data_IF_934773836703
#
_entry.id   IF_934773836703
#
_cell.length_a   1.000
_cell.length_b   1.000
_cell.length_c   1.000
_cell.angle_alpha   90.00
_cell.angle_beta   90.00
_cell.angle_gamma   90.00
#
_symmetry.space_group_name_H-M   'P 1'
#
loop_
_entity.id
_entity.type
_entity.pdbx_description
1 polymer ?
#
# COMPACT_ATOMS: atom_id res chain seq x y z
N UNK A 1 32.70 0.59 14.54
CA UNK A 1 33.40 0.68 13.35
C UNK A 1 32.75 0.26 12.19
N UNK A 2 33.29 1.65 11.28
CA UNK A 2 32.71 1.54 10.21
C UNK A 2 33.54 0.86 8.96
N UNK A 3 33.47 0.29 8.42
CA UNK A 3 34.59 -0.59 7.67
C UNK A 3 34.03 -0.06 6.15
N UNK A 4 35.30 0.42 5.72
CA UNK A 4 35.28 1.11 4.66
C UNK A 4 34.95 0.24 3.45
N UNK A 5 35.61 -0.79 3.23
CA UNK A 5 35.86 -2.00 2.23
C UNK A 5 34.15 -2.58 2.12
N UNK A 6 33.69 -3.02 3.43
CA UNK A 6 32.29 -2.89 3.03
C UNK A 6 31.39 -1.89 2.56
N UNK A 7 31.61 -0.97 2.73
CA UNK A 7 30.34 0.43 2.15
C UNK A 7 30.64 0.25 0.41
N UNK A 8 31.87 0.09 0.44
CA UNK A 8 32.48 0.30 -1.25
C UNK A 8 31.99 -0.93 -2.29
N UNK A 9 32.09 -2.22 -1.27
CA UNK A 9 31.10 -3.29 -2.05
C UNK A 9 29.33 -3.05 -1.64
N UNK A 10 29.01 -2.68 -0.70
CA UNK A 10 27.43 -2.27 -0.94
C UNK A 10 27.31 -1.62 -1.82
N UNK A 11 27.96 -0.46 -2.16
CA UNK A 11 27.67 1.06 -3.42
C UNK A 11 27.43 -0.28 -4.93
N UNK A 12 27.99 -1.10 -4.89
CA UNK A 12 28.81 -1.84 -6.53
C UNK A 12 28.21 -3.03 -6.13
N UNK A 13 27.30 -3.49 -5.39
CA UNK A 13 26.31 -4.78 -5.11
C UNK A 13 25.33 -4.30 -6.28
N UNK A 14 24.86 -5.88 -7.09
CA UNK A 14 23.61 -5.50 -7.99
C UNK A 14 22.57 -6.43 -7.62
N UNK A 15 22.72 -7.06 -6.21
CA UNK A 15 22.04 -8.14 -6.05
C UNK A 15 23.11 -9.67 -6.63
N UNK A 16 22.19 -10.96 -6.12
CA UNK A 16 22.82 -11.75 -6.37
C UNK A 16 22.49 -12.85 -7.65
N UNK A 17 21.59 -12.58 -7.90
CA UNK A 17 20.46 -13.33 -8.77
C UNK A 17 20.51 -12.26 -9.85
N UNK A 18 20.41 -13.06 -11.30
CA UNK A 18 20.90 -12.10 -12.47
C UNK A 18 19.35 -11.69 -12.48
N UNK A 19 18.99 -10.32 -13.46
CA UNK A 19 18.11 -9.67 -13.93
C UNK A 19 17.12 -10.65 -14.90
N UNK A 20 15.79 -11.61 -15.00
CA UNK A 20 15.40 -11.91 -16.53
C UNK A 20 15.27 -10.96 -17.78
N UNK A 21 15.77 -11.43 -18.59
CA UNK A 21 16.04 -10.73 -19.59
C UNK A 21 14.58 -10.09 -20.24
N UNK A 22 13.29 -10.82 -19.87
CA UNK A 22 11.99 -10.41 -20.21
C UNK A 22 11.45 -9.58 -18.60
N UNK A 23 12.38 -8.47 -18.12
CA UNK A 23 12.06 -8.22 -16.51
C UNK A 23 11.37 -6.60 -16.77
N UNK A 24 11.90 -6.08 -17.87
CA UNK A 24 11.45 -4.63 -18.45
C UNK A 24 9.76 -5.26 -19.31
N UNK A 25 10.40 -5.68 -20.22
CA UNK A 25 9.19 -6.47 -21.29
C UNK A 25 7.85 -6.74 -20.68
N UNK A 26 8.33 -7.59 -18.84
CA UNK A 26 6.84 -8.12 -18.60
C UNK A 26 6.42 -6.72 -17.30
N UNK A 27 7.10 -6.20 -16.94
CA UNK A 27 6.67 -5.20 -16.06
C UNK A 27 5.80 -3.81 -16.94
N UNK A 28 6.82 -3.71 -18.15
CA UNK A 28 5.65 -2.44 -19.13
C UNK A 28 4.76 -2.93 -19.71
N UNK A 29 4.31 -4.42 -19.76
CA UNK A 29 2.98 -5.03 -19.85
C UNK A 29 2.11 -4.76 -18.78
N UNK A 30 2.49 -5.30 -17.45
CA UNK A 30 1.71 -4.97 -16.34
C UNK A 30 1.23 -3.91 -16.14
N UNK A 31 1.89 -2.75 -16.41
CA UNK A 31 2.09 -0.96 -16.18
C UNK A 31 0.72 -1.05 -17.09
N UNK A 32 0.71 -0.95 -17.93
CA UNK A 32 0.22 -0.46 -19.51
C UNK A 32 -1.45 -1.46 -19.24
N UNK A 33 -1.44 -2.45 -18.03
CA UNK A 33 -2.61 -3.04 -17.57
C UNK A 33 -3.28 -2.51 -16.45
N UNK A 34 -2.60 -1.64 -16.07
CA UNK A 34 -3.17 -1.38 -14.55
C UNK A 34 -4.09 -0.35 -15.30
N UNK A 35 -5.42 0.45 -14.85
CA UNK A 35 -6.02 0.88 -15.13
C UNK A 35 -5.75 2.55 -14.04
N UNK A 36 -6.21 3.63 -14.88
CA UNK A 36 -5.17 5.18 -14.34
C UNK A 36 -6.64 5.52 -13.67
N UNK A 37 -7.40 4.95 -13.72
CA UNK A 37 -9.41 5.26 -13.07
C UNK A 37 -9.89 4.19 -12.72
N UNK A 38 -9.75 3.35 -11.59
CA UNK A 38 -10.30 2.01 -11.58
C UNK A 38 -11.80 2.63 -11.07
N UNK A 39 -12.41 1.49 -10.32
CA UNK A 39 -14.02 1.52 -10.16
C UNK A 39 -13.95 1.94 -8.76
N UNK A 40 -13.54 2.60 -7.77
CA UNK A 40 -13.46 2.64 -6.12
C UNK A 40 -15.29 3.10 -5.37
N UNK A 41 -14.71 2.09 -4.69
CA UNK A 41 -16.16 2.72 -3.40
C UNK A 41 -16.03 3.18 -1.88
N UNK A 42 -16.18 4.17 -2.16
CA UNK A 42 -15.76 5.13 -0.19
C UNK A 42 -16.94 5.50 0.41
N UNK A 43 -16.47 4.90 1.56
CA UNK A 43 -17.53 4.85 2.51
C UNK A 43 -17.55 5.47 3.64
N UNK A 44 -18.20 6.44 4.16
CA UNK A 44 -17.80 6.98 5.56
C UNK A 44 -17.72 6.14 6.54
N UNK A 45 -16.76 6.32 7.95
CA UNK A 45 -17.22 5.64 8.67
C UNK A 45 -16.86 6.36 10.47
N UNK A 46 -18.70 6.75 10.01
CA UNK A 46 -18.34 7.80 12.35
C UNK A 46 -18.20 7.03 13.27
N UNK A 47 -17.15 7.33 13.53
CA UNK A 47 -16.57 6.94 14.80
C UNK A 47 -17.05 7.81 15.89
N UNK A 48 -17.56 9.21 15.60
CA UNK A 48 -17.66 10.51 16.55
C UNK A 48 -16.34 11.02 17.03
N UNK A 49 -15.37 10.84 16.30
CA UNK A 49 -14.51 12.04 16.86
C UNK A 49 -14.40 13.51 15.73
N UNK A 50 -15.11 14.54 15.95
CA UNK A 50 -15.33 16.02 15.54
C UNK A 50 -14.03 15.86 14.67
N UNK A 51 -12.80 15.90 15.31
CA UNK A 51 -11.53 16.49 14.75
C UNK A 51 -11.20 15.73 13.02
N UNK A 52 -11.57 14.42 13.00
CA UNK A 52 -11.19 13.48 11.79
C UNK A 52 -12.45 12.89 11.16
N UNK A 53 -12.34 12.82 10.16
CA UNK A 53 -12.84 12.29 8.90
C UNK A 53 -12.24 10.92 8.85
N UNK A 54 -13.02 9.61 8.87
CA UNK A 54 -12.99 7.82 8.55
C UNK A 54 -13.34 7.46 6.93
N UNK A 55 -12.94 6.77 6.22
CA UNK A 55 -13.20 6.51 5.44
C UNK A 55 -12.85 4.76 4.99
N UNK A 56 -13.69 3.86 4.64
CA UNK A 56 -13.17 2.64 3.58
C UNK A 56 -13.48 2.76 2.26
N UNK A 57 -12.44 2.56 1.78
CA UNK A 57 -11.66 2.61 0.21
C UNK A 57 -12.17 1.18 0.04
N UNK A 58 -13.11 0.79 -1.14
CA UNK A 58 -12.19 -0.40 -1.97
C UNK A 58 -12.34 0.31 -3.36
N UNK A 59 -11.16 -0.22 -4.12
CA UNK A 59 -10.94 0.02 -5.66
C UNK A 59 -10.37 -1.25 -5.74
N UNK A 60 -10.70 -1.41 -7.87
CA UNK A 60 -10.58 -2.77 -8.25
C UNK A 60 -8.98 -2.79 -8.81
N UNK A 61 -8.27 -3.61 -8.23
CA UNK A 61 -6.77 -3.76 -8.50
C UNK A 61 -6.91 -4.74 -9.78
N UNK A 62 -5.13 -4.93 -10.37
CA UNK A 62 -5.09 -5.49 -11.97
C UNK A 62 -5.78 -7.41 -11.43
N UNK A 63 -6.39 -8.07 -12.55
CA UNK A 63 -6.53 -9.49 -12.29
C UNK A 63 -7.82 -9.73 -11.43
N UNK A 64 -8.98 -8.73 -11.77
CA UNK A 64 -10.11 -8.84 -10.51
C UNK A 64 -9.75 -8.91 -9.34
N UNK A 65 -8.60 -8.26 -8.72
CA UNK A 65 -8.26 -8.64 -7.88
C UNK A 65 -9.10 -6.90 -6.77
N UNK A 66 -9.57 -6.92 -5.60
CA UNK A 66 -10.23 -6.38 -4.55
C UNK A 66 -9.31 -5.58 -3.50
N UNK A 67 -8.74 -4.15 -3.82
CA UNK A 67 -8.27 -3.41 -3.32
C UNK A 67 -8.71 -2.70 -1.51
N UNK A 68 -8.13 -3.18 -0.59
CA UNK A 68 -9.16 -2.07 0.62
C UNK A 68 -7.78 -1.61 1.54
N UNK A 69 -8.34 -0.41 1.71
CA UNK A 69 -7.56 1.02 2.37
C UNK A 69 -8.75 1.45 3.43
N UNK A 70 -7.95 1.80 4.38
CA UNK A 70 -8.21 2.83 4.79
C UNK A 70 -8.12 4.03 4.99
N UNK A 71 -8.86 5.29 5.35
CA UNK A 71 -7.98 6.85 5.26
C UNK A 71 -8.70 7.49 6.43
N UNK A 72 -8.09 7.64 6.80
CA UNK A 72 -7.97 9.42 8.19
C UNK A 72 -7.97 10.36 7.47
N UNK A 73 -8.62 11.58 7.52
CA UNK A 73 -8.09 12.57 7.37
C UNK A 73 -8.20 13.74 8.25
N UNK A 74 -7.28 15.01 8.64
CA UNK A 74 -8.21 15.99 9.45
C UNK A 74 -9.25 16.42 9.37
N UNK A 75 -10.31 16.86 9.28
CA UNK A 75 -10.92 17.89 9.39
C UNK A 75 -10.93 19.20 9.54
N UNK A 76 -10.30 19.50 8.10
CA UNK A 76 -9.80 21.03 7.12
C UNK A 76 -10.28 21.46 6.22
N UNK A 77 -10.88 22.53 5.53
CA UNK A 77 -11.36 22.99 4.39
C UNK A 77 -9.99 22.86 3.55
N UNK A 78 -8.95 22.93 4.25
CA UNK A 78 -7.78 23.10 3.22
C UNK A 78 -7.21 21.44 2.70
N UNK A 79 -6.71 21.67 1.19
CA UNK A 79 -5.75 20.18 1.19
C UNK A 79 -4.66 19.85 2.62
N UNK A 80 -5.04 18.43 2.56
CA UNK A 80 -4.21 18.25 3.60
C UNK A 80 -2.48 17.26 3.46
N UNK A 81 -1.18 17.28 3.49
CA UNK A 81 -0.61 16.13 2.43
C UNK A 81 -1.10 14.67 3.25
N UNK A 82 -0.62 13.63 2.48
CA UNK A 82 -0.82 12.50 2.65
C UNK A 82 0.23 11.74 2.78
N UNK A 83 0.11 10.42 3.92
CA UNK A 83 0.83 9.73 4.29
C UNK A 83 0.33 8.17 3.40
N UNK A 84 1.03 7.45 2.83
CA UNK A 84 0.43 6.47 2.16
C UNK A 84 1.28 4.97 2.98
N UNK A 85 0.69 3.96 3.63
CA UNK A 85 1.29 3.27 4.54
C UNK A 85 0.73 1.58 3.92
N UNK A 86 2.20 0.92 3.80
CA UNK A 86 1.61 -0.31 3.01
C UNK A 86 2.80 -1.47 4.38
N UNK A 87 1.94 -2.23 4.72
CA UNK A 87 2.68 -3.11 5.83
C UNK A 87 3.60 -4.24 4.64
N UNK A 88 4.37 -5.00 5.80
CA UNK A 88 5.32 -5.74 5.75
C UNK A 88 4.56 -7.01 5.54
N UNK A 89 5.44 -8.00 4.58
CA UNK A 89 4.84 -9.60 4.64
C UNK A 89 4.01 -10.40 5.81
N UNK A 90 2.87 -10.59 5.47
CA UNK A 90 1.71 -10.83 6.24
C UNK A 90 1.13 -10.39 7.10
N UNK A 91 1.13 -8.81 6.94
CA UNK A 91 1.09 -7.96 7.59
C UNK A 91 -0.56 -7.83 7.40
N UNK A 92 -1.39 -6.67 7.64
CA UNK A 92 -2.10 -5.91 7.60
C UNK A 92 -2.17 -4.26 7.44
N UNK A 93 -2.54 -3.43 6.92
CA UNK A 93 -3.07 -1.97 7.21
C UNK A 93 -3.35 -1.47 8.55
N UNK A 94 -2.97 -0.40 8.58
CA UNK A 94 -2.80 0.22 10.39
C UNK A 94 -4.54 0.18 10.70
N UNK A 95 -4.59 -0.13 12.16
CA UNK A 95 -5.97 0.02 12.69
C UNK A 95 -6.47 1.73 12.64
N UNK A 96 -7.30 1.95 12.82
CA UNK A 96 -7.75 3.64 12.88
C UNK A 96 -7.38 4.50 13.90
N UNK A 97 -6.80 3.98 15.49
CA UNK A 97 -6.03 4.08 16.42
C UNK A 97 -4.74 4.81 16.30
N UNK A 98 -3.93 3.47 15.07
CA UNK A 98 -2.63 4.08 14.56
C UNK A 98 -2.49 5.15 13.93
N UNK A 99 -3.46 5.64 13.08
CA UNK A 99 -3.39 6.79 12.28
C UNK A 99 -3.56 8.31 12.81
N UNK A 100 -4.41 7.92 13.62
CA UNK A 100 -4.88 9.38 14.19
C UNK A 100 -4.04 10.38 15.20
N UNK A 101 -3.08 9.50 15.51
CA UNK A 101 -1.53 10.47 16.14
C UNK A 101 -1.15 11.17 14.57
N UNK A 102 -1.13 10.99 12.99
CA UNK A 102 -0.43 12.09 12.16
C UNK A 102 -1.82 12.80 11.68
N UNK A 103 -2.71 12.36 12.49
CA UNK A 103 -3.97 13.84 11.79
C UNK A 103 -3.90 14.94 12.67
N UNK A 104 -3.67 14.64 13.70
CA UNK A 104 -3.30 15.88 14.90
C UNK A 104 -2.11 16.58 14.38
N UNK A 105 -1.12 16.00 13.85
CA UNK A 105 0.07 16.60 13.25
C UNK A 105 -0.07 17.35 11.67
N UNK A 106 -1.41 17.46 11.29
CA UNK A 106 -2.24 17.60 9.82
C UNK A 106 -1.83 16.73 8.64
N UNK A 107 -1.95 15.66 8.92
CA UNK A 107 -1.23 14.35 7.71
C UNK A 107 -2.59 14.16 7.69
N UNK A 108 -3.57 13.60 6.26
CA UNK A 108 -4.11 12.32 6.42
C UNK A 108 -3.09 11.48 5.79
N UNK A 109 -4.20 9.93 6.66
CA UNK A 109 -3.08 8.83 6.13
C UNK A 109 -4.35 7.96 5.55
N UNK A 110 -3.64 6.98 4.85
CA UNK A 110 -4.28 6.13 3.67
C UNK A 110 -3.44 4.65 3.93
N UNK A 111 -3.97 3.90 4.90
CA UNK A 111 -3.27 2.63 5.14
C UNK A 111 -3.54 1.65 4.37
N UNK A 112 -2.98 0.77 3.18
CA UNK A 112 -4.05 0.16 2.35
C UNK A 112 -3.47 -1.58 2.91
N UNK A 113 -4.42 -2.64 2.16
CA UNK A 113 -4.13 -3.72 2.72
C UNK A 113 -3.83 -4.46 1.05
N UNK A 114 -2.44 -5.09 1.57
CA UNK A 114 -1.74 -5.54 0.12
C UNK A 114 -2.81 -6.72 -0.15
N UNK A 115 -2.80 -7.52 -1.23
CA UNK A 115 -3.29 -8.35 -2.00
C UNK A 115 -2.77 -9.75 -1.86
N UNK A 116 -3.86 -10.96 -1.19
CA UNK A 116 -2.40 -11.99 -1.13
C UNK A 116 -2.43 -12.21 0.06
N UNK A 117 -2.14 -11.13 1.18
CA UNK A 117 -1.50 -11.30 2.68
C UNK A 117 -3.10 -11.33 3.75
N UNK A 118 -2.96 -10.83 4.64
CA UNK A 118 -3.68 -10.87 5.43
C UNK A 118 -4.76 -9.09 5.18
N UNK A 119 -5.87 -9.30 6.10
CA UNK A 119 -6.50 -7.87 5.73
C UNK A 119 -7.93 -8.03 5.07
N UNK A 120 -8.08 -6.82 4.70
CA UNK A 120 -9.22 -7.04 3.62
C UNK A 120 -9.73 -7.29 2.07
N UNK A 121 -8.38 -7.03 1.73
CA UNK A 121 -7.98 -7.38 0.22
C UNK A 121 -7.72 -7.91 -0.57
N UNK A 122 -8.69 -8.51 -1.73
CA UNK A 122 -8.84 -10.20 -2.32
C UNK A 122 -7.92 -10.07 -3.18
N UNK A 123 -7.34 -10.94 -3.53
CA UNK A 123 -6.54 -11.10 -5.07
C UNK A 123 -7.08 -12.31 -5.52
N UNK A 124 -7.13 -11.63 -7.05
CA UNK A 124 -8.32 -12.86 -8.14
C UNK A 124 -7.32 -13.72 -8.62
N UNK A 125 -6.03 -13.88 -8.19
CA UNK A 125 -5.27 -15.34 -8.33
C UNK A 125 -5.72 -16.38 -7.03
N UNK A 126 -5.66 -17.07 -7.34
CA UNK A 126 -5.51 -18.37 -6.32
C UNK A 126 -3.88 -18.75 -5.60
N UNK A 127 -3.27 -18.69 -4.80
CA UNK A 127 -2.24 -19.32 -4.66
C UNK A 127 -2.64 -20.84 -3.71
N UNK A 128 -2.31 -21.80 -4.03
CA UNK A 128 -2.37 -23.17 -3.28
C UNK A 128 -1.72 -22.80 -1.86
N UNK A 129 -0.52 -22.06 -2.32
CA UNK A 129 0.56 -21.85 -0.90
C UNK A 129 0.26 -20.80 0.05
N UNK A 130 -1.12 -20.39 0.30
CA UNK A 130 -1.47 -19.25 0.79
C UNK A 130 -1.18 -17.94 0.58
N UNK A 131 -0.62 -17.19 1.79
CA UNK A 131 0.02 -15.55 1.54
C UNK A 131 0.79 -15.97 0.18
N UNK A 132 -0.09 -14.83 -0.73
CA UNK A 132 1.66 -14.68 -1.87
C UNK A 132 2.19 -13.44 -1.90
N UNK A 133 3.68 -13.22 -1.89
CA UNK A 133 4.27 -12.22 -1.89
C UNK A 133 4.65 -12.17 -3.60
N UNK A 134 3.90 -10.76 -4.24
CA UNK A 134 4.15 -10.44 -6.02
C UNK A 134 5.25 -9.45 -5.98
#
# INVERSE_FOLDING_TARGET
>A
MKNPALLEEIKTYRGRDEVPEDFDAFWDGEVKNVSTLPSYHLEERDFHIPQVKCYELTFEGSKEGKVYARIVLPKSEEKVPLIFHFHGYMGRGWDWADMLGFTVAGYGVVSMDVRGQSGYSQDGLRSPLGNTVK
#
